data_IF_548714820832
#
_entry.id   IF_548714820832
#
_cell.length_a   1.000
_cell.length_b   1.000
_cell.length_c   1.000
_cell.angle_alpha   90.00
_cell.angle_beta   90.00
_cell.angle_gamma   90.00
#
_symmetry.space_group_name_H-M   'P 1'
#
loop_
_entity.id
_entity.type
_entity.pdbx_description
1 polymer ?
#
# COMPACT_ATOMS: atom_id res chain seq x y z
N UNK A 1 8.59 -7.15 -2.44
CA UNK A 1 8.62 -7.47 -3.04
C UNK A 1 8.28 -7.61 -4.58
N UNK A 2 8.72 -8.55 -5.48
CA UNK A 2 8.34 -8.18 -6.25
C UNK A 2 8.06 -9.52 -7.22
N UNK A 3 7.06 -9.94 -7.16
CA UNK A 3 6.63 -11.16 -7.41
C UNK A 3 6.22 -11.48 -9.04
N UNK A 4 6.36 -9.75 -9.70
CA UNK A 4 5.98 -9.86 -11.03
C UNK A 4 7.10 -9.20 -11.85
N UNK A 5 8.19 -9.18 -11.12
CA UNK A 5 9.69 -9.12 -11.98
C UNK A 5 9.86 -7.02 -12.25
N UNK A 6 8.95 -6.52 -12.11
CA UNK A 6 8.93 -4.92 -12.35
C UNK A 6 9.75 -4.43 -11.74
N UNK A 7 10.34 -4.44 -10.32
CA UNK A 7 11.04 -3.93 -9.70
C UNK A 7 12.43 -4.15 -10.45
N UNK A 8 12.87 -5.36 -10.69
CA UNK A 8 14.10 -5.89 -11.59
C UNK A 8 13.78 -5.04 -12.67
N UNK A 9 12.85 -4.83 -13.59
CA UNK A 9 13.16 -4.64 -15.04
C UNK A 9 13.12 -2.98 -14.88
N UNK A 10 12.75 -2.08 -13.93
CA UNK A 10 12.71 -0.96 -13.65
C UNK A 10 13.96 -0.32 -13.17
N UNK A 11 14.86 -1.22 -11.96
CA UNK A 11 16.00 -1.01 -12.02
C UNK A 11 17.30 -1.52 -13.10
N UNK A 12 16.83 -2.02 -14.00
CA UNK A 12 17.75 -2.22 -15.45
C UNK A 12 17.26 -1.34 -16.42
N UNK A 13 16.70 -0.09 -16.22
CA UNK A 13 16.09 0.83 -16.75
C UNK A 13 15.10 0.67 -18.16
N UNK A 14 14.81 -0.58 -18.18
CA UNK A 14 13.87 -1.09 -18.95
C UNK A 14 12.21 -0.55 -18.76
N UNK A 15 11.54 -0.36 -17.37
CA UNK A 15 10.30 0.88 -17.29
C UNK A 15 11.21 1.78 -17.14
N UNK A 16 10.49 2.95 -17.23
CA UNK A 16 10.41 4.75 -16.96
C UNK A 16 9.73 4.53 -16.13
N UNK A 17 9.90 6.00 -15.28
CA UNK A 17 8.89 6.90 -14.09
C UNK A 17 7.95 5.29 -13.64
N UNK A 18 9.13 4.55 -13.08
CA UNK A 18 8.79 3.81 -11.83
C UNK A 18 8.42 4.43 -10.61
N UNK A 19 7.05 4.49 -9.61
CA UNK A 19 7.62 4.81 -8.35
C UNK A 19 8.00 4.40 -7.33
N UNK A 20 9.13 4.82 -6.35
CA UNK A 20 9.68 4.61 -6.17
C UNK A 20 11.35 4.24 -6.44
N UNK A 21 11.23 4.28 -7.73
CA UNK A 21 12.96 3.99 -8.03
C UNK A 21 13.03 5.46 -8.57
N UNK A 22 12.44 5.53 -10.01
CA UNK A 22 12.74 7.47 -10.68
C UNK A 22 12.09 7.84 -10.34
N UNK A 23 10.61 7.78 -10.25
CA UNK A 23 9.68 8.87 -9.64
C UNK A 23 9.36 8.63 -8.51
N UNK A 24 9.11 9.94 -7.52
CA UNK A 24 8.99 9.67 -6.29
C UNK A 24 6.92 9.26 -5.90
N UNK A 25 7.14 8.41 -4.72
CA UNK A 25 5.71 8.04 -4.33
C UNK A 25 5.63 9.24 -3.23
N UNK A 26 4.34 9.88 -3.25
CA UNK A 26 3.65 10.93 -2.34
C UNK A 26 2.80 10.28 -1.43
N UNK A 27 3.35 9.95 0.08
CA UNK A 27 2.31 9.28 0.68
C UNK A 27 1.14 10.14 1.22
N UNK A 28 0.01 9.65 1.33
CA UNK A 28 -0.85 10.62 1.73
C UNK A 28 -0.94 11.82 3.20
N UNK A 29 -0.86 12.75 3.72
CA UNK A 29 -0.67 13.30 4.64
C UNK A 29 -1.51 13.29 5.89
N UNK A 30 -2.81 12.92 5.32
CA UNK A 30 -3.93 12.16 6.48
C UNK A 30 -4.62 11.76 5.87
N UNK A 31 -4.51 10.15 5.98
CA UNK A 31 -4.92 8.84 5.51
C UNK A 31 -6.44 8.83 6.52
N UNK A 32 -7.35 8.03 6.30
CA UNK A 32 -8.58 7.73 6.89
C UNK A 32 -8.03 6.79 8.20
N UNK A 33 -7.35 5.69 6.95
CA UNK A 33 -6.70 4.52 7.71
C UNK A 33 -5.17 4.14 7.14
N UNK A 34 -4.07 3.64 7.75
CA UNK A 34 -2.90 3.65 7.41
C UNK A 34 -2.62 2.00 7.85
N UNK A 35 -2.68 1.23 6.85
CA UNK A 35 -2.13 -0.03 7.01
C UNK A 35 -0.93 -0.22 6.97
N UNK A 36 -0.03 -0.81 8.23
CA UNK A 36 1.40 -1.20 7.63
C UNK A 36 1.58 -2.63 7.86
N UNK A 37 1.32 -2.67 6.15
CA UNK A 37 1.87 -4.35 5.75
C UNK A 37 2.95 -5.23 5.97
N UNK A 38 4.00 -4.55 6.34
CA UNK A 38 5.22 -4.66 7.25
C UNK A 38 5.15 -5.66 8.10
N UNK A 39 3.90 -5.00 9.08
CA UNK A 39 4.23 -5.18 10.41
C UNK A 39 2.67 -6.39 10.95
N UNK A 40 2.08 -5.76 9.67
CA UNK A 40 0.72 -7.03 10.20
C UNK A 40 0.08 -8.37 9.36
N UNK A 41 -0.32 -8.50 9.96
CA UNK A 41 -1.10 -9.85 8.62
C UNK A 41 -2.11 -9.52 8.13
N UNK A 42 -2.75 -10.10 7.20
CA UNK A 42 -3.68 -9.92 6.36
C UNK A 42 -4.86 -9.90 7.03
N UNK A 43 -5.29 -10.72 7.76
CA UNK A 43 -6.16 -11.05 8.89
C UNK A 43 -6.38 -9.76 9.90
N UNK A 44 -5.37 -9.20 10.43
CA UNK A 44 -5.46 -7.80 10.77
C UNK A 44 -5.62 -6.59 10.51
N UNK A 45 -5.16 -6.40 9.48
CA UNK A 45 -5.31 -5.79 8.36
C UNK A 45 -6.47 -5.92 8.37
N UNK A 46 -7.58 -6.53 7.54
CA UNK A 46 -8.75 -6.38 7.28
C UNK A 46 -9.93 -6.14 8.28
N UNK A 47 -9.13 -7.19 9.69
CA UNK A 47 -10.27 -6.59 10.95
C UNK A 47 -10.28 -5.03 11.24
N UNK A 48 -8.84 -4.12 11.03
CA UNK A 48 -9.03 -2.61 11.09
C UNK A 48 -9.89 -2.19 10.51
N UNK A 49 -9.85 -2.64 8.96
CA UNK A 49 -10.54 -1.71 7.92
C UNK A 49 -12.44 -1.82 8.23
N UNK A 50 -12.26 -3.03 8.66
CA UNK A 50 -13.92 -3.47 9.27
C UNK A 50 -14.24 -2.95 10.45
N UNK A 51 -13.27 -2.58 11.29
CA UNK A 51 -13.68 -2.39 12.32
C UNK A 51 -13.82 -0.68 12.24
N UNK A 52 -12.81 -0.03 11.27
CA UNK A 52 -12.86 1.87 11.31
C UNK A 52 -14.17 1.84 10.20
N UNK A 53 -14.42 0.94 9.21
CA UNK A 53 -16.23 1.00 8.73
C UNK A 53 -17.39 1.14 9.40
N UNK A 54 -17.07 0.04 9.90
CA UNK A 54 -18.49 -0.18 11.42
C UNK A 54 -18.58 1.45 12.34
N UNK A 55 -17.43 1.56 12.72
CA UNK A 55 -17.33 2.44 13.92
C UNK A 55 -17.83 3.94 13.14
N UNK A 56 -17.52 3.95 11.97
CA UNK A 56 -17.57 5.39 10.93
C UNK A 56 -19.28 5.57 10.61
N UNK A 57 -19.95 3.81 10.92
CA UNK A 57 -21.40 4.15 10.19
C UNK A 57 -21.33 3.84 9.13
N UNK A 58 -20.23 3.59 8.15
CA UNK A 58 -20.65 3.11 6.92
C UNK A 58 -20.84 1.52 6.18
N UNK A 59 -20.82 0.73 7.18
CA UNK A 59 -21.38 -0.87 7.15
C UNK A 59 -21.89 -1.51 8.73
N UNK A 60 -22.83 -2.18 8.27
CA UNK A 60 -23.69 -2.15 9.41
C UNK A 60 -22.73 -4.09 9.79
#
# INVERSE_FOLDING_TARGET
RDPKGLYKKARAGEIKNFTGIDDPYEAPNTPEIHLKTDQQTLEEEVELIIATLRSRGLIS
#
